data_IF_260258924601
#
_entry.id   IF_260258924601
#
_cell.length_a   1.000
_cell.length_b   1.000
_cell.length_c   1.000
_cell.angle_alpha   90.00
_cell.angle_beta   90.00
_cell.angle_gamma   90.00
#
_symmetry.space_group_name_H-M   'P 1'
#
loop_
_entity.id
_entity.type
_entity.pdbx_description
1 polymer ?
#
# COMPACT_ATOMS: atom_id res chain seq x y z
N UNK A 1 -12.64 -8.70 65.93
CA UNK A 1 -13.83 -9.85 65.72
C UNK A 1 -14.27 -9.64 64.62
N UNK A 2 -14.49 -10.34 63.52
CA UNK A 2 -15.46 -10.45 62.25
C UNK A 2 -14.49 -9.57 60.98
N UNK A 3 -13.53 -10.95 60.24
CA UNK A 3 -12.79 -10.39 59.00
C UNK A 3 -13.93 -10.42 57.93
N UNK A 4 -13.97 -9.62 56.60
CA UNK A 4 -14.71 -10.01 55.09
C UNK A 4 -13.79 -9.37 54.05
N UNK A 5 -12.71 -10.28 53.98
CA UNK A 5 -12.05 -10.04 52.53
C UNK A 5 -12.74 -11.00 51.59
N UNK A 6 -13.59 -10.04 50.43
CA UNK A 6 -14.26 -10.98 49.33
C UNK A 6 -13.03 -10.80 48.46
N UNK A 7 -12.48 -12.34 47.57
CA UNK A 7 -11.55 -12.70 46.55
C UNK A 7 -12.43 -12.92 45.51
N UNK A 8 -12.28 -12.15 44.79
CA UNK A 8 -12.77 -11.88 43.27
C UNK A 8 -11.88 -13.04 42.28
N UNK A 9 -12.21 -13.95 42.09
CA UNK A 9 -11.67 -14.68 41.31
C UNK A 9 -11.73 -14.71 39.80
N UNK A 10 -10.59 -14.06 39.01
CA UNK A 10 -10.98 -13.86 37.60
C UNK A 10 -10.49 -15.01 37.00
N UNK A 11 -11.71 -15.58 36.55
CA UNK A 11 -11.16 -16.85 35.51
C UNK A 11 -10.69 -16.43 34.20
N UNK A 12 -10.14 -16.68 34.12
CA UNK A 12 -9.20 -16.75 32.20
C UNK A 12 -10.40 -17.77 31.34
N UNK A 13 -10.50 -17.33 30.23
CA UNK A 13 -11.25 -17.99 29.66
C UNK A 13 -10.37 -17.65 28.11
N UNK A 14 -9.88 -19.28 27.56
CA UNK A 14 -9.00 -19.11 26.56
C UNK A 14 -9.80 -19.14 24.75
N UNK A 15 -8.92 -18.66 24.39
CA UNK A 15 -9.69 -18.55 22.54
C UNK A 15 -10.14 -19.81 22.12
N UNK A 16 -11.28 -19.92 21.56
CA UNK A 16 -11.88 -20.87 20.63
C UNK A 16 -11.46 -21.02 19.21
N UNK A 17 -10.48 -21.73 18.90
CA UNK A 17 -9.87 -22.41 17.29
C UNK A 17 -10.60 -22.85 16.70
N UNK A 18 -11.36 -22.27 16.03
CA UNK A 18 -12.43 -23.28 14.59
C UNK A 18 -11.13 -23.96 13.72
N UNK A 19 -11.68 -25.29 13.41
CA UNK A 19 -10.37 -26.40 12.89
C UNK A 19 -11.40 -26.61 12.12
N UNK A 20 -11.72 -26.69 11.08
CA UNK A 20 -12.44 -26.86 9.33
C UNK A 20 -11.53 -28.00 9.19
N UNK A 21 -12.39 -29.62 9.20
CA UNK A 21 -11.67 -30.33 8.42
C UNK A 21 -13.20 -30.77 7.32
N UNK A 22 -12.47 -30.99 5.91
CA UNK A 22 -13.40 -31.91 5.20
C UNK A 22 -11.69 -32.21 4.41
N UNK A 23 -11.25 -33.56 4.30
CA UNK A 23 -12.21 -35.04 3.31
C UNK A 23 -11.04 -35.02 2.24
N UNK A 24 -10.52 -36.11 2.16
CA UNK A 24 -9.79 -36.23 0.92
C UNK A 24 -10.88 -37.33 0.29
N UNK A 25 -10.72 -37.68 -0.67
CA UNK A 25 -11.50 -38.83 -1.33
C UNK A 25 -10.39 -39.57 -2.92
N UNK A 26 -9.71 -40.06 -2.33
CA UNK A 26 -9.18 -41.12 -2.83
C UNK A 26 -10.32 -42.09 -3.63
N UNK A 27 -10.13 -42.27 -5.06
CA UNK A 27 -10.67 -43.64 -5.46
C UNK A 27 -9.71 -44.07 -6.42
N UNK A 28 -9.39 -45.61 -5.86
CA UNK A 28 -8.29 -46.52 -6.20
C UNK A 28 -9.35 -47.40 -7.31
N UNK A 29 -9.46 -47.48 -7.81
CA UNK A 29 -9.39 -48.61 -9.11
C UNK A 29 -8.29 -49.13 -9.93
N UNK A 30 -8.60 -50.63 -9.78
CA UNK A 30 -7.73 -51.98 -9.86
C UNK A 30 -7.37 -51.96 -11.63
N UNK A 31 -6.21 -52.28 -11.47
CA UNK A 31 -6.04 -53.60 -12.31
C UNK A 31 -6.73 -54.74 -13.21
N UNK A 32 -6.54 -54.36 -14.57
CA UNK A 32 -6.87 -55.95 -15.18
C UNK A 32 -5.54 -55.67 -16.40
N UNK A 33 -4.87 -56.37 -16.83
CA UNK A 33 -4.48 -57.95 -16.81
C UNK A 33 -4.64 -58.74 -17.95
N UNK A 34 -3.10 -58.81 -18.85
CA UNK A 34 -3.29 -59.51 -19.49
C UNK A 34 -2.80 -59.50 -21.34
N UNK A 35 -1.92 -58.96 -21.48
CA UNK A 35 -0.82 -59.92 -22.36
C UNK A 35 -0.99 -60.55 -23.42
N UNK A 36 -0.45 -60.24 -24.46
CA UNK A 36 0.27 -60.89 -25.32
C UNK A 36 0.75 -60.52 -26.40
N UNK A 37 2.41 -61.14 -26.60
CA UNK A 37 3.52 -60.79 -27.45
C UNK A 37 3.18 -61.02 -28.92
N UNK A 38 3.96 -60.88 -29.87
CA UNK A 38 4.28 -60.90 -31.20
C UNK A 38 5.49 -60.16 -31.62
N UNK A 39 6.40 -60.35 -31.70
CA UNK A 39 7.58 -59.86 -32.58
C UNK A 39 7.01 -59.85 -34.03
N UNK A 40 7.55 -58.94 -34.70
CA UNK A 40 8.11 -58.59 -36.13
C UNK A 40 8.67 -57.20 -36.25
N UNK A 41 10.02 -57.02 -37.01
CA UNK A 41 10.33 -56.51 -37.94
C UNK A 41 10.10 -55.97 -39.24
N UNK A 42 9.32 -54.88 -39.62
CA UNK A 42 10.01 -54.52 -41.06
C UNK A 42 10.03 -53.14 -40.56
N UNK A 43 11.24 -52.39 -41.84
CA UNK A 43 12.12 -51.27 -41.65
C UNK A 43 11.09 -50.24 -42.85
N UNK A 44 10.55 -49.95 -42.77
CA UNK A 44 10.26 -48.86 -44.28
C UNK A 44 10.23 -47.09 -43.51
N UNK A 45 11.41 -46.63 -44.43
CA UNK A 45 11.20 -45.23 -44.04
C UNK A 45 9.86 -44.19 -45.38
N UNK A 46 9.78 -43.75 -44.67
CA UNK A 46 8.55 -42.63 -45.55
C UNK A 46 8.18 -41.35 -45.05
N UNK A 47 8.54 -40.69 -45.71
CA UNK A 47 8.63 -38.89 -45.22
C UNK A 47 6.61 -38.99 -45.21
N UNK A 48 6.45 -37.35 -44.15
CA UNK A 48 5.19 -36.96 -43.87
C UNK A 48 5.42 -35.30 -43.40
N UNK A 49 6.18 -34.55 -44.25
CA UNK A 49 6.36 -33.28 -43.94
C UNK A 49 5.22 -32.50 -43.03
N UNK A 50 5.00 -31.83 -41.87
CA UNK A 50 3.65 -30.90 -41.29
C UNK A 50 3.96 -29.67 -42.04
N UNK A 51 3.11 -29.52 -42.49
CA UNK A 51 3.03 -27.89 -43.60
C UNK A 51 3.19 -27.13 -42.28
N UNK A 52 3.91 -25.62 -42.40
CA UNK A 52 4.04 -24.76 -41.06
C UNK A 52 2.11 -24.04 -41.72
N UNK A 53 1.75 -24.26 -42.48
CA UNK A 53 0.18 -23.53 -42.64
C UNK A 53 -0.72 -23.86 -41.83
N UNK A 54 -0.27 -24.82 -40.59
CA UNK A 54 -1.39 -25.14 -39.40
C UNK A 54 -0.84 -24.14 -38.42
N UNK A 55 0.14 -23.91 -37.78
CA UNK A 55 0.63 -23.24 -37.09
C UNK A 55 0.52 -21.52 -37.38
N UNK A 56 0.44 -20.83 -38.28
CA UNK A 56 0.25 -19.47 -38.54
C UNK A 56 -1.32 -19.33 -38.64
N UNK A 57 -2.20 -19.89 -38.61
CA UNK A 57 -3.61 -20.11 -38.66
C UNK A 57 -3.98 -19.99 -37.36
N UNK A 58 -3.40 -20.53 -36.25
CA UNK A 58 -3.64 -20.73 -34.86
C UNK A 58 -3.21 -18.81 -34.39
N UNK A 59 -1.87 -18.43 -34.46
CA UNK A 59 -1.37 -17.37 -33.87
C UNK A 59 -2.40 -16.18 -34.58
N UNK A 60 -3.15 -16.32 -35.71
CA UNK A 60 -3.68 -14.84 -36.58
C UNK A 60 -5.61 -15.31 -35.30
N UNK A 61 -5.53 -16.16 -35.10
CA UNK A 61 -6.35 -16.78 -34.23
C UNK A 61 -6.45 -16.10 -32.91
N UNK A 62 -5.59 -16.37 -32.48
CA UNK A 62 -5.02 -15.55 -31.27
C UNK A 62 -4.82 -14.13 -31.24
N UNK A 63 -4.18 -13.48 -32.27
CA UNK A 63 -4.32 -11.93 -32.49
C UNK A 63 -5.38 -11.27 -32.54
N UNK A 64 -6.64 -12.02 -33.38
CA UNK A 64 -8.36 -11.11 -33.15
C UNK A 64 -8.45 -11.82 -32.02
N UNK A 65 -8.56 -12.86 -31.03
CA UNK A 65 -8.94 -12.50 -30.27
C UNK A 65 -8.78 -11.32 -29.10
N UNK A 66 -7.45 -11.32 -28.82
CA UNK A 66 -7.25 -9.83 -28.39
C UNK A 66 -7.67 -9.07 -28.41
N UNK A 67 -7.80 -8.74 -29.99
CA UNK A 67 -8.15 -7.63 -30.87
C UNK A 67 -10.06 -7.01 -30.57
N UNK A 68 -10.29 -8.26 -30.53
CA UNK A 68 -11.83 -8.37 -30.01
C UNK A 68 -12.67 -8.12 -28.41
N UNK A 69 -11.24 -8.78 -28.04
CA UNK A 69 -11.91 -8.38 -26.47
C UNK A 69 -11.19 -7.09 -25.80
N UNK A 70 -12.11 -6.41 -25.67
CA UNK A 70 -11.29 -5.25 -24.69
C UNK A 70 -10.83 -5.59 -23.76
N UNK A 71 -9.86 -5.44 -23.46
CA UNK A 71 -9.12 -5.55 -22.13
C UNK A 71 -9.84 -3.96 -20.78
N UNK A 72 -10.85 -4.50 -20.53
CA UNK A 72 -11.64 -3.24 -19.82
C UNK A 72 -10.76 -3.29 -18.56
N UNK A 73 -9.59 -2.21 -18.39
CA UNK A 73 -9.31 -1.63 -17.48
C UNK A 73 -10.58 -1.29 -16.17
N UNK A 74 -11.31 -2.32 -16.19
CA UNK A 74 -12.12 -2.56 -15.21
C UNK A 74 -11.66 -2.61 -13.40
N UNK A 75 -11.52 -1.18 -12.64
CA UNK A 75 -11.65 -1.30 -11.37
C UNK A 75 -11.98 -2.50 -11.09
N UNK A 76 -11.11 -3.79 -10.24
CA UNK A 76 -11.56 -4.57 -9.11
C UNK A 76 -13.18 -5.28 -9.39
N UNK A 77 -13.58 -6.46 -10.26
CA UNK A 77 -14.85 -7.14 -10.22
C UNK A 77 -15.77 -7.50 -8.91
N UNK A 78 -15.10 -7.15 -8.05
CA UNK A 78 -15.30 -7.16 -6.70
C UNK A 78 -16.61 -5.93 -6.51
N UNK A 79 -16.62 -4.74 -6.51
CA UNK A 79 -16.94 -3.65 -6.55
C UNK A 79 -18.12 -3.31 -6.98
N UNK A 80 -18.13 -4.16 -8.70
CA UNK A 80 -19.57 -3.84 -9.30
C UNK A 80 -20.47 -5.17 -8.80
N UNK A 81 -20.04 -6.38 -8.28
CA UNK A 81 -20.89 -7.34 -7.51
C UNK A 81 -21.12 -6.88 -6.63
N UNK A 82 -20.81 -6.37 -5.59
CA UNK A 82 -21.17 -5.54 -4.14
C UNK A 82 -22.13 -4.48 -4.25
N UNK A 83 -22.02 -3.76 -5.53
CA UNK A 83 -23.30 -3.08 -5.79
C UNK A 83 -24.81 -3.56 -6.51
N UNK A 84 -24.40 -4.60 -6.97
CA UNK A 84 -25.69 -5.44 -7.32
C UNK A 84 -25.89 -6.16 -6.16
N UNK A 85 -25.14 -7.29 -5.48
CA UNK A 85 -25.96 -7.67 -4.25
C UNK A 85 -26.20 -6.46 -3.07
N UNK A 86 -25.69 -5.23 -3.20
CA UNK A 86 -26.86 -4.25 -2.36
C UNK A 86 -28.02 -3.65 -2.96
N UNK A 87 -27.97 -3.67 -4.72
CA UNK A 87 -29.26 -3.26 -5.09
C UNK A 87 -30.26 -4.20 -5.20
N UNK A 88 -30.50 -5.69 -4.87
CA UNK A 88 -31.23 -6.62 -4.06
C UNK A 88 -31.82 -6.14 -2.91
N UNK A 89 -30.82 -5.98 -2.09
CA UNK A 89 -30.82 -5.92 -0.76
C UNK A 89 -31.72 -4.55 -0.64
N UNK A 90 -31.75 -4.02 -1.42
CA UNK A 90 -32.77 -2.46 -1.14
C UNK A 90 -33.76 -2.84 -1.62
N UNK A 91 -33.68 -3.68 -2.73
CA UNK A 91 -35.62 -4.18 -3.40
C UNK A 91 -36.18 -5.26 -2.22
N UNK A 92 -35.24 -5.68 -1.53
CA UNK A 92 -35.98 -6.43 -0.58
C UNK A 92 -35.96 -5.79 0.90
N UNK A 93 -35.44 -4.23 0.87
CA UNK A 93 -35.68 -3.95 2.59
C UNK A 93 -35.52 -1.72 2.44
N UNK A 94 -36.07 -1.48 1.39
CA UNK A 94 -36.19 0.05 0.63
C UNK A 94 -36.13 1.15 1.67
N UNK A 95 -36.17 0.81 2.74
CA UNK A 95 -36.04 1.79 3.50
C UNK A 95 -35.16 1.95 5.14
N UNK A 96 -33.96 0.75 4.37
CA UNK A 96 -33.08 0.49 5.57
C UNK A 96 -31.75 1.41 4.74
N UNK A 97 -31.36 2.80 5.93
CA UNK A 97 -30.62 3.47 5.46
C UNK A 97 -28.99 3.18 5.18
N UNK A 98 -28.80 2.09 5.41
CA UNK A 98 -27.83 1.40 5.95
C UNK A 98 -26.89 1.03 4.52
N UNK A 99 -28.19 0.36 4.01
CA UNK A 99 -27.58 -0.31 2.70
C UNK A 99 -27.53 0.83 1.47
N UNK A 100 -28.07 1.98 1.34
CA UNK A 100 -27.92 2.89 0.54
C UNK A 100 -26.82 3.94 1.13
N UNK A 101 -26.29 3.84 2.13
CA UNK A 101 -25.18 4.54 2.72
C UNK A 101 -24.09 3.34 2.06
N UNK A 102 -24.09 1.81 2.56
CA UNK A 102 -22.95 1.35 1.64
C UNK A 102 -22.69 1.40 0.33
N UNK A 103 -24.14 1.38 -0.33
CA UNK A 103 -23.98 1.35 -1.90
C UNK A 103 -23.41 2.51 -2.49
N UNK A 104 -23.32 3.65 -2.05
CA UNK A 104 -23.28 5.16 -2.16
C UNK A 104 -21.83 5.25 -1.73
N UNK A 105 -21.14 4.20 -1.18
CA UNK A 105 -19.52 4.03 -0.82
C UNK A 105 -18.99 3.60 -1.63
N UNK A 106 -19.64 2.60 -2.05
CA UNK A 106 -19.39 1.67 -3.33
C UNK A 106 -19.56 2.16 -4.86
N UNK A 107 -20.55 2.84 -4.95
CA UNK A 107 -20.17 3.50 -6.20
C UNK A 107 -19.39 5.33 -6.18
N UNK A 108 -18.90 5.40 -5.02
CA UNK A 108 -17.87 6.82 -4.73
C UNK A 108 -16.72 6.05 -4.67
N UNK A 109 -16.19 4.48 -4.78
CA UNK A 109 -15.08 3.93 -4.87
C UNK A 109 -14.60 3.39 -6.50
N UNK A 110 -16.18 3.06 -7.24
CA UNK A 110 -16.01 2.77 -8.71
C UNK A 110 -15.73 4.15 -9.49
N UNK A 111 -16.35 5.32 -8.83
CA UNK A 111 -15.81 6.20 -9.37
C UNK A 111 -17.25 7.32 -10.21
N UNK A 112 -18.27 6.30 -9.73
CA UNK A 112 -19.85 6.95 -9.85
C UNK A 112 -20.47 7.85 -8.86
N UNK A 113 -19.80 8.85 -9.31
CA UNK A 113 -19.94 10.18 -7.88
C UNK A 113 -21.44 10.72 -7.73
N UNK A 114 -22.13 10.86 -9.25
CA UNK A 114 -23.48 11.22 -9.04
C UNK A 114 -24.55 10.23 -8.45
N UNK A 115 -23.92 8.78 -8.43
CA UNK A 115 -24.85 7.28 -8.22
C UNK A 115 -24.92 7.76 -6.56
N UNK A 116 -23.83 7.78 -6.25
CA UNK A 116 -22.87 7.74 -4.55
C UNK A 116 -24.19 8.88 -3.79
N UNK A 117 -23.53 9.60 -4.98
CA UNK A 117 -24.48 11.00 -3.94
C UNK A 117 -26.07 10.87 -3.86
N UNK A 118 -26.87 10.30 -4.84
CA UNK A 118 -27.74 9.87 -4.54
C UNK A 118 -27.97 8.82 -3.62
N UNK A 119 -27.33 8.18 -3.43
CA UNK A 119 -27.41 7.04 -2.56
C UNK A 119 -27.61 7.60 -1.07
N UNK A 120 -26.11 8.07 -0.86
CA UNK A 120 -25.57 9.06 0.37
C UNK A 120 -26.87 9.43 0.63
N UNK A 121 -27.12 10.63 -0.22
CA UNK A 121 -28.34 11.60 0.63
C UNK A 121 -29.49 10.91 0.71
N UNK A 122 -29.97 9.60 0.31
CA UNK A 122 -31.14 8.84 0.58
C UNK A 122 -30.57 8.01 2.23
N UNK A 123 -29.42 7.69 2.25
CA UNK A 123 -29.59 7.22 3.81
C UNK A 123 -29.96 8.02 4.49
N UNK A 124 -29.47 9.28 4.10
CA UNK A 124 -29.21 10.81 5.16
C UNK A 124 -30.81 11.31 5.40
N UNK A 125 -32.00 10.61 4.43
CA UNK A 125 -33.25 11.14 4.57
C UNK A 125 -34.14 10.05 5.54
N UNK A 126 -33.54 8.26 5.13
CA UNK A 126 -34.10 7.54 5.76
C UNK A 126 -32.89 7.82 7.49
N UNK A 127 -32.36 7.66 7.71
CA UNK A 127 -32.06 7.68 8.82
C UNK A 127 -30.91 9.10 9.63
N UNK A 128 -30.48 8.72 10.41
CA UNK A 128 -29.70 10.06 11.42
C UNK A 128 -28.22 10.28 10.28
N UNK A 129 -28.86 11.13 9.49
CA UNK A 129 -27.63 12.14 8.90
C UNK A 129 -26.17 12.12 8.86
N UNK A 130 -25.84 11.96 10.59
CA UNK A 130 -24.27 11.70 11.04
C UNK A 130 -23.90 10.28 10.05
N UNK A 131 -24.17 9.70 10.01
CA UNK A 131 -23.95 8.56 9.39
C UNK A 131 -23.30 8.28 8.07
N UNK A 132 -24.11 9.44 7.27
CA UNK A 132 -23.48 9.52 5.88
C UNK A 132 -22.90 10.65 5.69
N UNK A 133 -22.31 11.70 6.97
CA UNK A 133 -21.80 12.31 6.50
C UNK A 133 -19.97 12.03 6.51
N UNK A 134 -19.76 10.80 6.91
CA UNK A 134 -18.44 10.66 6.73
C UNK A 134 -18.11 10.03 5.11
N UNK A 135 -19.44 9.57 4.79
CA UNK A 135 -18.90 9.23 3.27
C UNK A 135 -19.44 10.45 2.10
N UNK A 136 -20.38 11.02 2.79
CA UNK A 136 -20.35 12.51 2.06
C UNK A 136 -19.19 13.36 2.12
N UNK A 137 -18.22 13.63 3.36
CA UNK A 137 -16.92 14.18 3.32
C UNK A 137 -16.09 13.23 1.95
N UNK A 138 -15.86 12.08 2.23
CA UNK A 138 -14.97 11.59 1.47
C UNK A 138 -15.49 11.60 -0.14
N UNK A 139 -16.70 11.56 -0.10
CA UNK A 139 -17.27 11.79 -2.08
C UNK A 139 -17.17 13.14 -2.52
N UNK A 140 -17.04 14.47 -1.31
CA UNK A 140 -17.09 15.94 -1.68
C UNK A 140 -15.30 15.74 -1.86
N UNK A 141 -14.34 15.52 -1.06
CA UNK A 141 -12.86 15.30 -1.15
C UNK A 141 -12.49 14.49 -2.68
N UNK A 142 -12.87 13.41 -3.15
CA UNK A 142 -12.82 13.12 -4.11
C UNK A 142 -13.26 13.61 -5.58
N UNK A 143 -14.27 14.56 -5.65
CA UNK A 143 -14.63 15.38 -6.28
C UNK A 143 -13.86 16.88 -6.51
N UNK A 144 -12.98 16.85 -5.27
CA UNK A 144 -12.25 18.29 -5.19
C UNK A 144 -12.79 19.38 -4.55
N UNK A 145 -14.48 18.96 -3.83
CA UNK A 145 -14.91 19.83 -3.14
C UNK A 145 -14.47 20.17 -2.02
N UNK A 146 -13.54 20.80 -1.60
CA UNK A 146 -13.01 20.54 0.11
C UNK A 146 -13.55 21.29 1.08
N UNK A 147 -14.19 22.51 1.01
CA UNK A 147 -14.88 22.82 1.98
C UNK A 147 -16.26 22.88 2.16
N UNK A 148 -16.98 21.75 1.42
CA UNK A 148 -17.90 20.64 1.37
C UNK A 148 -17.32 19.50 2.14
N UNK A 149 -16.09 18.99 2.10
CA UNK A 149 -15.92 18.00 2.56
C UNK A 149 -15.47 18.47 3.88
N UNK A 150 -14.90 19.08 4.29
CA UNK A 150 -14.34 19.80 5.71
C UNK A 150 -15.91 19.67 6.76
N UNK A 151 -16.83 20.53 5.73
CA UNK A 151 -18.44 20.76 6.83
C UNK A 151 -18.96 19.48 6.79
N UNK A 152 -18.91 18.28 6.05
CA UNK A 152 -19.56 17.29 6.13
C UNK A 152 -18.36 15.89 7.34
N UNK A 153 -17.06 16.28 6.78
CA UNK A 153 -16.69 15.35 8.14
C UNK A 153 -16.30 16.35 9.64
N UNK A 154 -16.28 17.66 9.61
CA UNK A 154 -16.80 18.47 10.61
C UNK A 154 -17.95 17.87 11.91
N UNK A 155 -19.07 18.20 10.94
CA UNK A 155 -20.43 17.09 11.52
C UNK A 155 -20.11 15.67 12.00
N UNK A 156 -20.06 14.84 11.08
CA UNK A 156 -19.24 13.23 11.66
C UNK A 156 -19.00 13.49 13.09
N UNK A 157 -17.53 14.21 13.11
CA UNK A 157 -16.52 14.07 13.80
C UNK A 157 -17.01 15.16 15.61
N UNK A 158 -17.89 15.87 15.47
CA UNK A 158 -18.78 16.36 16.60
C UNK A 158 -19.18 15.07 17.17
N UNK A 159 -19.68 14.48 16.41
CA UNK A 159 -20.11 13.07 17.22
C UNK A 159 -19.49 12.37 17.86
N UNK A 160 -18.17 11.97 16.59
CA UNK A 160 -17.35 10.78 16.75
C UNK A 160 -15.63 11.73 16.56
N UNK A 161 -16.03 11.62 17.96
CA UNK A 161 -14.78 13.15 17.65
C UNK A 161 -13.47 12.26 18.20
N UNK A 162 -13.34 11.27 18.11
CA UNK A 162 -11.86 10.14 18.36
C UNK A 162 -12.29 9.34 16.70
N UNK A 163 -13.15 9.17 16.10
CA UNK A 163 -12.89 8.45 14.66
C UNK A 163 -11.50 8.53 14.36
N UNK A 164 -10.47 8.07 14.02
CA UNK A 164 -9.04 8.51 13.49
C UNK A 164 -9.46 8.52 12.36
N UNK A 165 -10.06 7.21 11.24
CA UNK A 165 -10.87 7.81 9.68
C UNK A 165 -10.71 9.13 9.14
N UNK A 166 -11.58 9.35 9.88
CA UNK A 166 -12.24 11.17 9.95
C UNK A 166 -11.36 12.16 10.29
N UNK A 167 -10.68 11.37 11.51
CA UNK A 167 -9.67 12.78 11.73
C UNK A 167 -8.89 12.63 10.71
N UNK A 168 -8.10 11.56 10.22
CA UNK A 168 -7.01 11.85 9.21
C UNK A 168 -7.46 12.29 7.75
N UNK A 169 -8.59 12.06 7.42
CA UNK A 169 -9.41 12.46 6.25
C UNK A 169 -9.77 14.14 6.33
N UNK A 170 -9.97 14.14 7.51
CA UNK A 170 -9.88 16.05 7.71
C UNK A 170 -9.01 16.88 7.97
N UNK A 171 -7.66 16.09 8.37
CA UNK A 171 -6.58 16.83 8.13
C UNK A 171 -6.04 17.08 7.13
N UNK A 172 -6.28 15.91 5.76
CA UNK A 172 -6.38 16.30 4.60
C UNK A 172 -6.59 17.32 3.50
N UNK A 173 -8.24 17.49 4.40
CA UNK A 173 -8.66 18.53 3.51
C UNK A 173 -8.51 19.84 4.08
N UNK A 174 -8.27 20.15 5.43
CA UNK A 174 -7.29 21.20 5.94
C UNK A 174 -6.25 21.43 5.23
N UNK A 175 -5.15 20.81 5.04
CA UNK A 175 -3.71 21.02 4.55
C UNK A 175 -4.17 21.18 3.31
N UNK A 176 -5.07 20.67 1.90
CA UNK A 176 -5.41 21.24 0.91
C UNK A 176 -5.85 22.31 0.73
N UNK A 177 -6.74 22.94 2.08
CA UNK A 177 -6.96 24.59 2.02
C UNK A 177 -6.09 25.03 2.71
N UNK A 178 -5.13 24.74 3.21
CA UNK A 178 -3.79 25.95 3.61
C UNK A 178 -4.11 26.17 4.87
N UNK A 179 -4.97 25.45 5.87
CA UNK A 179 -5.14 25.14 7.28
C UNK A 179 -3.77 24.28 7.54
N UNK A 180 -2.62 24.55 7.67
CA UNK A 180 -1.65 23.85 7.80
C UNK A 180 -1.67 23.15 9.80
N UNK A 181 -2.09 24.20 10.46
CA UNK A 181 -2.02 24.27 11.77
C UNK A 181 -3.19 23.44 11.96
N UNK A 182 -4.57 23.18 11.92
CA UNK A 182 -5.81 22.50 12.30
C UNK A 182 -5.60 21.31 11.42
N UNK A 183 -4.68 21.01 10.65
CA UNK A 183 -4.22 19.54 9.96
C UNK A 183 -3.19 18.67 11.07
N UNK A 184 -2.37 19.83 11.36
CA UNK A 184 -1.41 18.80 12.31
C UNK A 184 -2.36 18.57 13.50
N UNK A 185 -3.14 19.14 14.29
CA UNK A 185 -3.86 18.99 15.31
C UNK A 185 -4.61 17.71 15.23
N UNK A 186 -5.15 17.86 14.15
CA UNK A 186 -6.12 16.21 13.77
C UNK A 186 -5.13 14.88 13.58
N UNK A 187 -4.25 15.50 12.99
CA UNK A 187 -2.88 13.77 12.93
C UNK A 187 -2.35 13.80 14.52
N UNK A 188 -2.13 14.87 15.44
CA UNK A 188 -2.20 14.39 16.64
C UNK A 188 -3.12 13.83 17.31
N UNK A 189 -4.33 14.13 16.99
CA UNK A 189 -5.21 13.01 17.71
C UNK A 189 -5.40 12.08 17.24
N UNK A 190 -5.20 11.44 15.89
CA UNK A 190 -4.56 9.96 15.37
C UNK A 190 -3.98 9.30 16.02
N UNK A 191 -2.88 10.23 16.53
CA UNK A 191 -1.58 9.78 16.81
C UNK A 191 -1.95 9.20 18.53
N UNK A 192 -2.95 10.24 19.45
CA UNK A 192 -3.29 10.08 20.68
C UNK A 192 -4.48 8.85 20.48
N UNK A 193 -5.45 8.21 19.47
CA UNK A 193 -6.70 7.56 19.40
C UNK A 193 -6.08 6.18 19.13
N UNK A 194 -4.72 6.33 18.02
CA UNK A 194 -4.47 4.95 17.46
C UNK A 194 -3.44 4.21 17.87
N UNK A 195 -3.27 3.17 18.44
CA UNK A 195 -2.22 2.25 19.05
C UNK A 195 -0.92 2.17 18.45
N UNK A 196 -0.93 1.86 16.93
CA UNK A 196 -0.17 1.82 15.95
C UNK A 196 -0.47 2.67 14.44
N UNK A 197 -0.39 3.80 14.51
CA UNK A 197 -0.74 4.81 13.09
C UNK A 197 -0.55 4.02 12.08
N UNK A 198 -0.87 4.69 10.79
CA UNK A 198 -0.29 4.45 9.68
C UNK A 198 0.66 4.94 9.54
N UNK A 199 2.29 4.61 9.19
CA UNK A 199 3.35 5.54 8.77
C UNK A 199 3.27 7.13 7.65
N UNK A 200 2.35 6.47 6.72
CA UNK A 200 1.93 7.69 6.18
C UNK A 200 1.04 8.83 6.54
N UNK A 201 0.58 8.44 7.83
CA UNK A 201 -0.21 10.12 8.69
C UNK A 201 1.28 10.72 9.49
N UNK A 202 2.53 9.82 10.09
CA UNK A 202 3.51 10.82 10.34
C UNK A 202 4.26 11.34 8.75
N UNK A 203 4.17 10.79 7.87
CA UNK A 203 4.94 11.47 7.02
C UNK A 203 3.88 12.55 6.54
N UNK A 204 2.95 12.31 6.45
CA UNK A 204 2.15 13.66 5.49
C UNK A 204 1.90 14.45 7.04
N UNK A 205 2.07 14.71 7.87
CA UNK A 205 2.26 15.47 8.69
C UNK A 205 3.45 16.26 8.71
N UNK A 206 4.65 15.36 8.96
CA UNK A 206 5.82 15.71 8.69
C UNK A 206 6.06 17.17 7.33
N UNK A 207 5.10 16.44 6.46
CA UNK A 207 4.89 17.30 4.81
C UNK A 207 4.40 18.52 5.28
N UNK A 208 3.88 19.00 6.01
CA UNK A 208 2.82 20.21 6.66
C UNK A 208 3.72 21.11 6.99
N UNK A 209 4.92 20.40 8.11
CA UNK A 209 5.54 21.60 8.13
C UNK A 209 6.98 21.92 7.39
N UNK A 210 7.16 21.05 6.96
CA UNK A 210 7.84 21.50 5.68
C UNK A 210 7.90 22.68 4.82
N UNK A 211 7.23 23.05 4.53
CA UNK A 211 6.60 24.09 3.80
C UNK A 211 7.32 25.31 4.07
N UNK A 212 7.49 25.37 5.03
CA UNK A 212 7.77 27.16 6.12
C UNK A 212 9.54 27.29 6.03
N UNK A 213 9.80 26.67 5.12
CA UNK A 213 11.70 26.15 5.37
C UNK A 213 12.62 25.80 6.85
N UNK A 214 11.83 26.01 7.78
CA UNK A 214 12.13 25.06 8.97
C UNK A 214 11.22 23.75 8.82
N UNK A 215 13.02 23.09 9.17
CA UNK A 215 12.23 21.53 8.97
C UNK A 215 12.50 20.14 10.60
N UNK A 216 12.80 21.50 11.41
CA UNK A 216 13.04 20.92 12.86
C UNK A 216 11.63 20.50 13.26
N UNK A 217 10.61 20.92 12.96
CA UNK A 217 9.68 20.35 13.52
C UNK A 217 8.84 19.09 12.52
N UNK A 218 9.44 18.86 11.31
CA UNK A 218 8.96 17.83 10.41
C UNK A 218 9.78 16.52 10.82
N UNK A 219 10.82 17.13 11.29
CA UNK A 219 12.23 16.34 12.07
C UNK A 219 11.42 15.43 13.03
N UNK A 220 11.22 16.42 13.71
CA UNK A 220 10.52 15.85 15.14
C UNK A 220 9.21 15.17 15.53
N UNK A 221 8.15 14.98 14.06
CA UNK A 221 7.20 14.38 13.88
C UNK A 221 7.65 12.98 13.07
N UNK A 222 8.81 13.19 12.53
CA UNK A 222 9.47 11.91 12.00
C UNK A 222 9.72 10.66 12.57
N UNK A 223 10.64 11.70 13.86
CA UNK A 223 11.57 10.86 14.81
C UNK A 223 10.45 10.27 15.89
N UNK A 224 9.36 10.88 15.82
CA UNK A 224 8.18 10.42 17.01
C UNK A 224 7.90 9.24 16.73
N UNK A 225 7.29 9.23 15.51
CA UNK A 225 6.81 8.04 14.37
C UNK A 225 7.63 7.11 14.52
N UNK A 226 9.06 7.23 14.05
CA UNK A 226 9.91 6.10 14.15
C UNK A 226 10.70 5.56 15.44
N UNK A 227 10.34 6.17 16.83
CA UNK A 227 10.10 5.64 17.93
C UNK A 227 9.28 4.70 18.23
N UNK A 228 7.93 5.02 17.92
CA UNK A 228 6.81 4.38 18.04
C UNK A 228 6.36 3.11 17.31
N UNK A 229 6.76 3.31 15.98
CA UNK A 229 6.73 2.06 15.23
C UNK A 229 7.91 1.17 14.81
N UNK A 230 9.21 1.68 15.13
CA UNK A 230 10.45 1.10 15.02
C UNK A 230 10.93 1.92 13.74
N UNK A 231 12.21 1.17 13.07
CA UNK A 231 13.14 1.73 11.92
C UNK A 231 11.80 1.44 10.59
N UNK A 232 10.94 2.61 10.00
CA UNK A 232 10.28 2.67 8.76
C UNK A 232 11.67 3.06 7.73
N UNK A 233 11.46 2.38 7.00
CA UNK A 233 12.54 2.83 5.79
C UNK A 233 11.88 4.52 5.06
N UNK A 234 10.80 4.73 4.67
CA UNK A 234 10.16 5.78 3.86
C UNK A 234 10.38 6.92 5.26
N UNK A 235 10.03 6.69 6.52
CA UNK A 235 10.39 8.03 7.30
C UNK A 235 11.73 8.36 7.15
N UNK A 236 12.94 7.28 7.39
CA UNK A 236 13.98 7.36 7.93
C UNK A 236 14.22 8.44 6.00
N UNK A 237 14.13 7.92 4.90
CA UNK A 237 14.18 8.25 3.50
C UNK A 237 13.89 9.96 3.51
N UNK A 238 12.81 10.24 4.21
CA UNK A 238 12.19 11.84 4.39
C UNK A 238 12.61 12.23 4.87
N UNK A 239 13.12 11.78 6.38
CA UNK A 239 14.08 12.87 7.34
C UNK A 239 15.28 13.11 6.76
N UNK A 240 16.25 12.14 5.99
CA UNK A 240 17.22 12.25 5.33
C UNK A 240 17.37 13.64 4.53
N UNK A 241 16.28 13.32 3.72
CA UNK A 241 16.23 14.00 2.64
C UNK A 241 15.99 15.60 3.25
N UNK A 242 15.35 15.66 4.66
CA UNK A 242 15.07 17.21 5.46
C UNK A 242 16.37 17.53 5.82
N UNK A 243 17.03 16.49 6.54
CA UNK A 243 18.55 17.12 6.56
C UNK A 243 19.59 17.71 6.09
N UNK A 244 19.63 16.73 4.67
CA UNK A 244 20.17 17.47 3.75
C UNK A 244 19.80 18.39 3.31
N UNK A 245 18.24 19.01 2.98
CA UNK A 245 18.13 20.14 2.65
C UNK A 245 18.44 21.20 3.88
N UNK A 246 18.14 21.29 4.65
CA UNK A 246 18.77 21.82 5.97
C UNK A 246 20.59 21.91 6.36
N UNK A 247 21.34 21.08 5.29
CA UNK A 247 22.78 21.38 5.15
C UNK A 247 23.23 20.44 6.96
N UNK A 248 22.26 19.64 7.47
CA UNK A 248 22.88 18.73 7.97
C UNK A 248 23.14 17.61 7.97
N UNK A 249 23.93 17.78 7.07
CA UNK A 249 24.84 16.32 6.31
C UNK A 249 25.23 14.91 7.49
N UNK A 250 25.89 15.87 8.36
CA UNK A 250 25.99 14.70 9.61
C UNK A 250 25.11 14.15 9.56
N UNK A 251 24.24 14.51 10.31
CA UNK A 251 22.70 14.06 10.86
C UNK A 251 22.54 12.72 10.04
N UNK A 252 21.78 13.09 8.91
CA UNK A 252 21.54 12.18 7.50
C UNK A 252 22.84 11.20 7.41
N UNK A 253 24.00 11.29 7.61
CA UNK A 253 24.97 10.40 7.31
C UNK A 253 24.90 9.45 9.16
N UNK A 254 23.82 10.04 10.33
CA UNK A 254 24.34 8.65 11.10
C UNK A 254 22.45 8.32 10.79
N UNK A 255 21.73 8.67 10.26
CA UNK A 255 20.42 8.55 9.59
C UNK A 255 20.61 6.88 9.04
N UNK A 256 21.13 7.30 8.10
CA UNK A 256 21.50 6.57 6.82
C UNK A 256 22.17 5.18 7.53
N UNK A 257 23.59 5.52 8.73
CA UNK A 257 24.18 4.13 9.05
C UNK A 257 23.18 3.60 10.21
N UNK A 258 22.35 3.69 11.21
CA UNK A 258 21.25 3.14 11.81
C UNK A 258 20.26 2.31 10.92
N UNK A 259 20.12 3.02 9.66
CA UNK A 259 19.02 2.55 8.61
C UNK A 259 19.93 0.96 8.03
N UNK A 260 21.42 1.13 7.71
CA UNK A 260 21.96 0.00 7.51
C UNK A 260 22.26 -1.56 8.64
N UNK A 261 21.87 -0.82 9.58
CA UNK A 261 21.84 -2.29 10.56
C UNK A 261 20.60 -2.24 10.40
N UNK A 262 19.48 -2.15 10.40
CA UNK A 262 18.51 -2.93 9.75
C UNK A 262 17.65 -3.80 8.89
N UNK A 263 18.51 -2.87 7.70
CA UNK A 263 18.11 -3.57 6.00
C UNK A 263 19.42 -4.44 5.16
N UNK A 264 20.02 -4.56 6.25
CA UNK A 264 21.61 -4.49 5.89
C UNK A 264 22.27 -3.65 4.88
N UNK A 265 23.97 -4.40 4.65
CA UNK A 265 24.22 -3.31 4.04
C UNK A 265 24.58 -3.36 2.00
N UNK A 266 23.55 -3.61 2.20
CA UNK A 266 22.94 -4.06 -0.01
C UNK A 266 23.58 -2.87 -1.29
N UNK A 267 24.05 -3.21 -1.95
CA UNK A 267 24.61 -2.39 -3.35
C UNK A 267 24.06 -1.15 -3.10
N UNK A 268 22.66 -0.80 -2.81
CA UNK A 268 22.00 0.43 -3.22
C UNK A 268 22.33 1.47 -1.67
N UNK A 269 22.29 0.73 -0.49
CA UNK A 269 22.75 1.05 0.73
C UNK A 269 24.04 1.82 0.40
N UNK A 270 25.04 1.17 -0.15
CA UNK A 270 26.18 1.42 -0.52
C UNK A 270 26.31 2.85 -1.39
N UNK A 271 25.39 2.58 -2.55
CA UNK A 271 25.34 4.18 -3.71
C UNK A 271 24.93 5.39 -2.76
N UNK A 272 24.13 5.00 -1.86
CA UNK A 272 23.60 6.37 -0.80
C UNK A 272 24.78 6.44 -0.05
N UNK A 273 25.09 5.84 0.36
CA UNK A 273 25.68 6.09 1.40
C UNK A 273 27.30 6.76 0.80
N UNK A 274 27.80 6.06 -0.71
CA UNK A 274 28.58 6.95 -1.19
C UNK A 274 28.08 8.59 -1.75
N UNK A 275 27.04 8.92 -1.99
CA UNK A 275 26.39 10.00 -2.41
C UNK A 275 26.48 10.94 -1.30
N UNK A 276 26.26 10.62 -0.83
CA UNK A 276 26.16 11.69 0.91
C UNK A 276 27.85 11.86 1.33
N UNK A 277 28.81 10.95 1.02
CA UNK A 277 29.86 10.98 1.34
C UNK A 277 30.80 12.43 0.67
N UNK A 278 30.39 12.13 -0.60
CA UNK A 278 30.82 12.97 -1.92
C UNK A 278 29.90 14.01 -1.51
N UNK A 279 29.32 14.27 -1.57
CA UNK A 279 28.72 15.75 -0.48
C UNK A 279 29.19 16.36 0.36
N UNK A 280 29.78 15.76 1.19
CA UNK A 280 30.63 15.91 2.46
C UNK A 280 32.01 15.57 2.30
N UNK A 281 32.45 15.81 1.04
CA UNK A 281 34.23 16.11 0.36
C UNK A 281 35.14 14.99 1.33
N UNK A 282 33.74 13.49 1.83
CA UNK A 282 34.61 12.37 2.09
C UNK A 282 34.60 11.25 1.00
N UNK A 283 35.80 11.92 -0.13
CA UNK A 283 35.69 11.52 -1.26
C UNK A 283 36.48 9.74 -1.55
N UNK A 284 37.69 9.50 -0.63
CA UNK A 284 38.07 8.11 -0.43
C UNK A 284 37.43 7.69 0.35
N UNK A 285 36.26 7.73 1.15
CA UNK A 285 35.34 6.75 2.21
C UNK A 285 34.33 6.47 0.62
N UNK A 286 33.58 7.31 0.29
CA UNK A 286 32.63 7.21 -1.29
C UNK A 286 33.35 6.22 -2.24
N UNK A 287 34.76 6.36 -2.55
CA UNK A 287 34.91 5.35 -3.41
C UNK A 287 34.92 3.56 -2.72
N UNK A 288 35.15 3.77 -1.58
CA UNK A 288 35.24 2.81 -0.83
C UNK A 288 33.46 1.63 -0.99
N UNK A 289 32.64 2.99 -0.88
CA UNK A 289 31.29 2.16 -0.34
C UNK A 289 30.96 1.78 -1.96
N UNK A 290 31.02 2.57 -3.27
CA UNK A 290 31.17 2.36 -4.48
C UNK A 290 31.65 1.02 -5.11
N UNK A 291 32.96 1.24 -4.82
CA UNK A 291 33.64 -0.40 -4.79
C UNK A 291 33.18 -1.88 -4.27
N UNK A 292 32.52 -1.70 -2.98
CA UNK A 292 31.67 -2.57 -1.81
C UNK A 292 30.29 -2.73 -3.22
N UNK A 293 29.81 -2.02 -3.98
CA UNK A 293 28.34 -1.80 -4.29
C UNK A 293 28.46 -2.92 -5.50
N UNK A 294 29.68 -2.34 -6.47
CA UNK A 294 29.98 -3.00 -8.01
C UNK A 294 30.39 -3.99 -7.99
N UNK A 295 30.87 -4.86 -6.37
CA UNK A 295 31.53 -6.23 -6.25
C UNK A 295 30.22 -6.79 -6.28
N UNK A 296 29.58 -6.45 -5.26
CA UNK A 296 27.90 -7.33 -4.64
C UNK A 296 27.00 -7.14 -5.67
N UNK A 297 27.29 -6.64 -6.81
CA UNK A 297 26.11 -6.70 -7.79
C UNK A 297 26.87 -7.23 -8.74
N UNK A 298 28.08 -8.01 -8.76
CA UNK A 298 28.75 -8.77 -10.06
C UNK A 298 28.34 -9.87 -9.54
N UNK A 299 27.93 -10.24 -7.91
CA UNK A 299 27.67 -11.67 -7.79
C UNK A 299 26.07 -11.83 -7.53
N UNK A 300 25.11 -10.80 -7.77
CA UNK A 300 23.91 -10.34 -8.01
C UNK A 300 23.41 -10.93 -9.34
N UNK A 301 22.22 -11.70 -9.25
CA UNK A 301 21.38 -11.94 -10.70
C UNK A 301 21.11 -10.37 -11.03
N UNK A 302 21.11 -10.54 -12.74
CA UNK A 302 20.75 -9.28 -12.93
C UNK A 302 19.47 -9.11 -12.97
N UNK A 303 19.06 -7.51 -12.73
CA UNK A 303 17.70 -7.03 -12.82
C UNK A 303 17.69 -5.76 -13.72
N UNK A 304 16.50 -5.53 -14.48
CA UNK A 304 16.63 -3.88 -14.85
C UNK A 304 17.38 -2.93 -14.04
N UNK A 305 16.71 -2.97 -12.15
CA UNK A 305 17.12 -2.11 -11.67
C UNK A 305 18.29 -2.48 -11.19
N UNK A 306 18.63 -3.15 -11.09
CA UNK A 306 20.04 -3.77 -10.47
C UNK A 306 21.68 -3.03 -11.56
N UNK A 307 20.84 -3.37 -12.97
CA UNK A 307 21.69 -2.57 -14.52
C UNK A 307 21.35 -1.49 -14.22
N UNK A 308 20.16 -0.75 -13.78
CA UNK A 308 20.54 0.89 -13.62
C UNK A 308 21.13 1.26 -12.45
N UNK A 309 21.31 0.74 -11.45
CA UNK A 309 22.23 1.14 -9.91
C UNK A 309 23.78 0.66 -10.84
N UNK A 310 24.20 -0.11 -11.66
CA UNK A 310 25.42 -0.48 -11.70
C UNK A 310 25.44 0.49 -13.13
N UNK A 311 25.24 1.66 -13.49
CA UNK A 311 25.23 2.73 -14.34
C UNK A 311 25.55 3.63 -13.67
N UNK A 312 24.62 3.60 -12.66
CA UNK A 312 25.02 4.81 -11.67
C UNK A 312 26.04 5.14 -11.18
N UNK A 313 26.37 3.81 -10.81
CA UNK A 313 27.81 3.84 -10.44
C UNK A 313 28.85 4.46 -11.22
N UNK A 314 29.17 4.11 -12.42
CA UNK A 314 30.04 4.08 -13.20
C UNK A 314 29.77 5.91 -13.52
N UNK A 315 28.67 6.25 -13.21
CA UNK A 315 28.45 8.00 -13.51
C UNK A 315 29.01 8.13 -12.52
N UNK A 316 28.91 8.51 -11.46
CA UNK A 316 29.49 8.54 -9.76
C UNK A 316 30.92 8.55 -9.65
N UNK A 317 31.31 7.70 -10.25
CA UNK A 317 32.91 7.48 -10.44
C UNK A 317 34.06 8.15 -11.19
N UNK A 318 32.86 8.21 -12.75
CA UNK A 318 33.16 9.62 -13.96
C UNK A 318 33.25 10.94 -13.27
N UNK A 319 32.93 11.50 -12.18
CA UNK A 319 32.45 12.69 -12.01
C UNK A 319 33.92 12.80 -10.65
N UNK A 320 34.23 11.71 -9.97
CA UNK A 320 35.14 11.56 -8.68
C UNK A 320 36.75 11.56 -9.51
N UNK A 321 36.54 11.10 -11.05
CA UNK A 321 37.66 11.39 -11.70
C UNK A 321 38.32 12.75 -12.83
N UNK A 322 37.24 13.41 -12.67
CA UNK A 322 37.63 15.06 -12.98
C UNK A 322 38.71 15.85 -12.00
N UNK A 323 39.06 16.32 -12.19
CA UNK A 323 40.27 17.59 -11.32
C UNK A 323 39.71 18.90 -10.93
#
# INVERSE_FOLDING_TARGET
MGVDTVTVTVTTTEPVTAKASMSAVTLEESRTGSAESGSVSTREDGLRAGSAVGRLSRVLLMLVACLVYPISAAGHPAELERIEILTRRIEAQPLDPRLYLDRGAAYSHDGEYALAMTDLRRAAQLGDPVFAAYELGLLHYRKGERTEARTQLDRFLTRFPNHAPALEQRARVLADLGDTQAAVADYERVFAVTQRPNPGSYLSAAKLFARDADVAPALAMLDRGMERLGVIPQLQQYAIELELLGGQSDRALERLERLSSVLGDGPEWNVQMAELLIRMGRVKQARRHLSSASKTLRDLRRTPARTELAKRIVAIEATLVSP
#
